data_IF_166640701750
#
_entry.id   IF_166640701750
#
_cell.length_a   1.000
_cell.length_b   1.000
_cell.length_c   1.000
_cell.angle_alpha   90.00
_cell.angle_beta   90.00
_cell.angle_gamma   90.00
#
_symmetry.space_group_name_H-M   'P 1'
#
loop_
_entity.id
_entity.type
_entity.pdbx_description
1 polymer ?
#
# COMPACT_ATOMS: atom_id res chain seq x y z
N UNK A 1 -27.06 -10.96 -32.84
CA UNK A 1 -26.68 -11.21 -33.38
C UNK A 1 -27.25 -11.92 -34.23
N UNK A 2 -28.00 -13.07 -33.51
CA UNK A 2 -28.88 -13.89 -34.34
C UNK A 2 -30.35 -13.25 -34.59
N UNK A 3 -30.83 -12.10 -33.74
CA UNK A 3 -31.61 -11.57 -34.24
C UNK A 3 -31.64 -10.85 -35.29
N UNK A 4 -30.66 -9.78 -35.63
CA UNK A 4 -29.90 -9.29 -36.95
C UNK A 4 -30.21 -10.07 -38.26
N UNK A 5 -29.98 -11.35 -38.15
CA UNK A 5 -30.10 -11.90 -39.20
C UNK A 5 -31.64 -12.14 -40.08
N UNK A 6 -32.27 -12.68 -38.61
CA UNK A 6 -33.73 -12.67 -38.82
C UNK A 6 -34.33 -11.47 -39.36
N UNK A 7 -34.28 -9.77 -38.85
CA UNK A 7 -34.98 -9.16 -38.93
C UNK A 7 -34.31 -8.36 -40.84
N UNK A 8 -35.16 -8.27 -41.44
CA UNK A 8 -35.33 -7.61 -42.90
C UNK A 8 -34.85 -6.27 -42.22
N UNK A 9 -33.99 -5.30 -43.68
CA UNK A 9 -33.55 -4.06 -43.69
C UNK A 9 -34.93 -3.52 -44.13
N UNK A 10 -35.07 -1.89 -43.28
CA UNK A 10 -36.29 -1.58 -43.76
C UNK A 10 -36.06 -1.45 -45.30
N UNK A 11 -35.24 -0.72 -45.65
CA UNK A 11 -35.54 0.45 -47.04
C UNK A 11 -34.80 -1.24 -48.18
N UNK A 12 -34.52 -2.48 -47.88
CA UNK A 12 -33.78 -2.67 -48.69
C UNK A 12 -34.05 -4.92 -48.50
N UNK A 13 -35.51 -5.15 -48.36
CA UNK A 13 -36.28 -5.92 -47.87
C UNK A 13 -35.33 -7.50 -48.34
N UNK A 14 -34.57 -7.48 -49.49
CA UNK A 14 -34.27 -8.30 -49.93
C UNK A 14 -33.15 -9.05 -48.96
N UNK A 15 -32.74 -8.55 -47.88
CA UNK A 15 -30.96 -8.58 -47.41
C UNK A 15 -32.01 -8.38 -45.83
N UNK A 16 -31.21 -8.75 -44.97
CA UNK A 16 -31.24 -9.04 -43.56
C UNK A 16 -30.56 -7.76 -42.55
N UNK A 17 -31.14 -7.22 -41.80
CA UNK A 17 -30.08 -6.29 -41.20
C UNK A 17 -28.53 -6.78 -40.96
N UNK A 18 -28.22 -8.26 -41.01
CA UNK A 18 -26.83 -8.38 -40.71
C UNK A 18 -26.15 -8.31 -41.90
N UNK A 19 -26.63 -8.80 -43.17
CA UNK A 19 -25.96 -9.02 -44.40
C UNK A 19 -25.58 -7.21 -44.85
N UNK A 20 -26.80 -6.63 -44.53
CA UNK A 20 -26.34 -5.04 -45.02
C UNK A 20 -24.91 -4.58 -44.10
N UNK A 21 -25.04 -5.00 -43.13
CA UNK A 21 -24.57 -4.52 -41.99
C UNK A 21 -22.61 -4.85 -42.56
N UNK A 22 -22.25 -6.10 -42.99
CA UNK A 22 -21.46 -6.94 -43.53
C UNK A 22 -21.10 -6.36 -45.16
N UNK A 23 -22.32 -5.51 -45.63
CA UNK A 23 -22.05 -4.98 -47.17
C UNK A 23 -21.60 -3.47 -46.39
N UNK A 24 -21.72 -2.83 -45.92
CA UNK A 24 -21.42 -1.51 -45.30
C UNK A 24 -20.45 -1.19 -44.77
N UNK A 25 -19.76 -2.40 -43.88
CA UNK A 25 -18.41 -2.57 -42.94
C UNK A 25 -16.94 -1.79 -43.78
N UNK A 26 -17.28 -2.49 -44.99
CA UNK A 26 -15.97 -1.84 -45.86
C UNK A 26 -15.83 -0.84 -46.33
N UNK A 27 -17.32 0.61 -45.70
CA UNK A 27 -17.58 1.62 -46.09
C UNK A 27 -17.70 2.49 -44.60
N UNK A 28 -17.51 1.75 -43.93
CA UNK A 28 -17.48 2.21 -42.23
C UNK A 28 -16.06 3.23 -41.85
N UNK A 29 -15.90 4.03 -41.31
CA UNK A 29 -14.95 4.69 -40.96
C UNK A 29 -14.44 3.81 -39.58
N UNK A 30 -13.39 3.25 -39.52
CA UNK A 30 -12.87 2.60 -38.32
C UNK A 30 -13.16 3.79 -37.06
N UNK A 31 -13.25 3.08 -36.03
CA UNK A 31 -13.40 3.50 -34.51
C UNK A 31 -12.27 3.78 -34.26
N UNK A 32 -11.06 4.52 -33.98
CA UNK A 32 -10.43 4.47 -33.52
C UNK A 32 -9.98 3.53 -31.63
N UNK A 33 -10.57 4.82 -30.86
CA UNK A 33 -11.26 4.19 -29.83
C UNK A 33 -12.55 4.00 -29.15
N UNK A 34 -12.87 3.66 -28.49
CA UNK A 34 -14.18 3.53 -27.82
C UNK A 34 -15.07 4.43 -27.12
N UNK A 35 -16.11 4.78 -27.26
CA UNK A 35 -16.48 6.56 -26.76
C UNK A 35 -16.57 5.87 -25.19
N UNK A 36 -15.38 6.85 -24.91
CA UNK A 36 -15.87 7.03 -23.43
C UNK A 36 -16.85 8.10 -22.74
N UNK A 37 -17.69 7.37 -22.91
CA UNK A 37 -19.25 8.05 -22.02
C UNK A 37 -19.30 8.42 -20.88
N UNK A 38 -19.50 9.54 -20.00
CA UNK A 38 -19.53 9.80 -18.87
C UNK A 38 -20.22 11.28 -18.57
N UNK A 39 -20.77 11.41 -17.06
CA UNK A 39 -21.53 12.29 -17.20
C UNK A 39 -20.50 13.43 -16.27
N UNK A 40 -20.05 14.38 -16.45
CA UNK A 40 -18.92 15.42 -15.62
C UNK A 40 -19.47 16.35 -14.84
N UNK A 41 -19.34 16.97 -13.75
CA UNK A 41 -20.00 18.16 -12.93
C UNK A 41 -18.79 18.59 -12.59
N UNK A 42 -18.48 19.41 -11.95
CA UNK A 42 -17.50 20.04 -10.89
C UNK A 42 -18.47 19.72 -9.31
N UNK A 43 -17.53 20.08 -8.52
CA UNK A 43 -18.01 19.23 -6.99
C UNK A 43 -16.60 20.01 -6.24
N UNK A 44 -17.09 20.89 -5.06
CA UNK A 44 -16.06 21.24 -4.13
C UNK A 44 -15.85 20.12 -3.02
N UNK A 45 -14.28 19.84 -3.12
CA UNK A 45 -13.92 18.95 -2.15
C UNK A 45 -14.11 19.64 -0.82
N UNK A 46 -14.49 18.85 0.20
CA UNK A 46 -15.22 19.29 1.67
C UNK A 46 -13.86 19.07 2.56
N UNK A 47 -13.83 19.88 3.69
CA UNK A 47 -13.05 19.48 4.62
C UNK A 47 -12.44 18.07 4.88
N UNK A 48 -13.18 17.15 5.05
CA UNK A 48 -13.44 15.94 5.35
C UNK A 48 -12.84 14.86 4.00
N UNK A 49 -12.02 15.53 2.98
CA UNK A 49 -11.21 15.32 2.09
C UNK A 49 -12.73 14.18 1.07
N UNK A 50 -13.67 15.06 1.12
CA UNK A 50 -14.63 14.05 0.32
C UNK A 50 -15.38 15.01 -1.10
N UNK A 51 -15.65 14.30 -1.90
CA UNK A 51 -16.69 14.97 -3.15
C UNK A 51 -18.36 13.92 -2.88
N UNK A 52 -19.18 14.97 -3.49
CA UNK A 52 -20.13 14.21 -3.59
C UNK A 52 -21.03 14.13 -5.02
N UNK A 53 -20.96 13.21 -5.58
CA UNK A 53 -21.61 12.87 -6.44
C UNK A 53 -22.88 11.71 -6.29
N UNK A 54 -24.25 11.76 -7.35
CA UNK A 54 -25.07 11.25 -7.14
C UNK A 54 -25.48 10.64 -6.12
N UNK A 55 -25.94 11.08 -4.67
CA UNK A 55 -26.19 11.87 -3.48
C UNK A 55 -25.18 10.18 -2.83
N UNK A 56 -24.17 10.13 -3.13
CA UNK A 56 -23.36 9.46 -2.66
C UNK A 56 -21.56 10.27 -2.21
N UNK A 57 -20.78 10.05 -1.63
CA UNK A 57 -19.64 10.45 -1.22
C UNK A 57 -18.07 9.88 -1.26
N UNK A 58 -17.16 10.30 -2.11
CA UNK A 58 -16.23 9.87 -2.84
C UNK A 58 -15.07 10.22 -2.10
N UNK A 59 -14.42 9.65 -1.65
CA UNK A 59 -12.56 10.47 -0.66
C UNK A 59 -12.03 10.72 -1.76
N UNK A 60 -11.37 11.67 -1.96
CA UNK A 60 -10.17 12.30 -2.45
C UNK A 60 -8.90 12.58 -1.50
N UNK A 61 -7.78 12.38 -2.35
CA UNK A 61 -6.41 13.05 -1.46
C UNK A 61 -6.80 14.40 -0.47
N UNK A 62 -5.88 14.29 0.56
CA UNK A 62 -6.61 15.62 1.36
C UNK A 62 -6.05 17.17 0.90
N UNK A 63 -4.60 16.88 0.41
CA UNK A 63 -3.94 17.99 -0.41
C UNK A 63 -5.39 18.96 -1.31
N UNK A 64 -6.41 17.86 -1.64
CA UNK A 64 -7.45 18.55 -2.65
C UNK A 64 -8.67 19.24 -1.39
N UNK A 65 -8.51 19.45 -0.40
CA UNK A 65 -9.22 20.38 0.40
C UNK A 65 -9.78 21.44 0.09
N UNK A 66 -11.23 22.09 0.05
CA UNK A 66 -11.24 23.16 -0.64
C UNK A 66 -11.39 23.46 -1.77
N UNK A 67 -10.52 23.06 -2.85
CA UNK A 67 -10.87 23.13 -4.30
C UNK A 67 -12.14 23.06 -5.07
N UNK A 68 -11.94 22.83 -5.68
CA UNK A 68 -12.97 22.68 -7.38
C UNK A 68 -12.03 21.74 -7.81
N UNK A 69 -13.17 20.18 -8.28
CA UNK A 69 -12.41 19.33 -8.99
C UNK A 69 -13.72 18.92 -9.89
N UNK A 70 -13.27 18.51 -11.15
CA UNK A 70 -14.12 17.43 -12.20
C UNK A 70 -14.35 16.05 -11.68
N UNK A 71 -15.70 15.93 -11.60
CA UNK A 71 -15.86 14.47 -11.67
C UNK A 71 -16.92 13.81 -12.66
N UNK A 72 -15.87 12.77 -13.10
CA UNK A 72 -16.65 12.13 -14.47
C UNK A 72 -17.64 10.45 -13.90
N UNK A 73 -18.81 10.37 -14.08
CA UNK A 73 -19.94 9.62 -13.34
C UNK A 73 -19.75 8.58 -14.51
N UNK A 74 -19.45 7.70 -14.50
CA UNK A 74 -19.19 6.80 -15.66
C UNK A 74 -20.96 5.11 -14.81
N UNK A 75 -20.77 4.62 -16.04
CA UNK A 75 -21.76 3.24 -15.24
C UNK A 75 -21.39 2.76 -13.78
N UNK A 76 -20.08 2.36 -13.80
CA UNK A 76 -19.35 1.45 -12.91
C UNK A 76 -18.32 1.80 -12.32
N UNK A 77 -18.40 3.07 -12.40
CA UNK A 77 -17.25 4.01 -11.88
C UNK A 77 -17.57 5.47 -11.49
N UNK A 78 -16.58 6.28 -10.89
CA UNK A 78 -16.74 7.58 -10.42
C UNK A 78 -15.02 8.39 -10.36
N UNK A 79 -14.41 8.70 -11.68
CA UNK A 79 -13.18 9.28 -11.57
C UNK A 79 -13.55 11.31 -11.60
N UNK A 80 -12.67 11.36 -10.47
CA UNK A 80 -12.04 12.74 -9.99
C UNK A 80 -11.08 12.98 -10.37
N UNK A 81 -11.21 14.08 -11.48
CA UNK A 81 -10.23 14.96 -12.29
C UNK A 81 -9.67 16.39 -11.81
N UNK A 82 -8.64 17.07 -11.51
CA UNK A 82 -8.18 18.41 -11.76
C UNK A 82 -7.32 18.76 -12.69
N UNK A 83 -7.61 19.29 -13.77
CA UNK A 83 -7.33 20.06 -15.28
C UNK A 83 -7.06 18.35 -15.58
N UNK A 84 -6.33 18.18 -16.14
CA UNK A 84 -5.69 16.76 -16.96
C UNK A 84 -5.67 15.75 -15.74
N UNK A 85 -5.29 15.96 -14.67
CA UNK A 85 -4.50 14.93 -13.99
C UNK A 85 -5.72 14.06 -12.92
N UNK A 86 -5.59 12.65 -13.22
CA UNK A 86 -6.35 11.59 -12.68
C UNK A 86 -5.79 11.96 -11.17
N UNK A 87 -7.17 12.01 -10.15
CA UNK A 87 -7.19 12.55 -8.43
C UNK A 87 -7.67 11.44 -7.88
N UNK A 88 -8.77 10.54 -8.25
CA UNK A 88 -9.25 9.43 -7.35
C UNK A 88 -9.92 8.83 -8.55
N UNK A 89 -9.96 7.50 -7.91
CA UNK A 89 -11.12 6.85 -9.12
C UNK A 89 -11.50 5.39 -7.99
N UNK A 90 -12.95 5.46 -7.76
CA UNK A 90 -13.67 5.00 -6.94
C UNK A 90 -14.58 3.80 -8.22
N UNK A 91 -15.11 2.84 -7.61
CA UNK A 91 -16.01 1.85 -8.11
C UNK A 91 -17.57 2.92 -7.55
N UNK A 92 -18.43 3.01 -8.67
CA UNK A 92 -19.67 3.49 -8.05
C UNK A 92 -20.70 2.98 -7.57
N UNK A 93 -20.81 3.71 -6.25
CA UNK A 93 -22.20 2.82 -5.28
C UNK A 93 -23.27 2.99 -5.79
N UNK A 94 -23.99 1.50 -5.82
CA UNK A 94 -25.60 1.54 -6.66
C UNK A 94 -26.42 2.38 -5.57
N UNK A 95 -26.34 2.06 -4.30
CA UNK A 95 -26.99 2.70 -3.55
C UNK A 95 -26.94 4.27 -2.93
N UNK A 96 -28.37 5.08 -2.21
CA UNK A 96 -27.50 6.47 -2.22
C UNK A 96 -27.50 6.47 -0.69
N UNK A 97 -26.85 7.37 -0.30
CA UNK A 97 -26.42 8.10 1.02
C UNK A 97 -24.82 7.16 1.71
N UNK A 98 -24.37 6.56 0.51
CA UNK A 98 -22.96 6.03 1.35
C UNK A 98 -21.82 6.88 1.08
N UNK A 99 -20.96 6.35 1.57
CA UNK A 99 -19.45 7.19 1.59
C UNK A 99 -18.44 5.65 1.16
N UNK A 100 -17.67 6.23 0.51
CA UNK A 100 -16.98 5.08 -0.01
C UNK A 100 -15.51 5.89 0.25
N UNK A 101 -14.64 5.13 1.01
CA UNK A 101 -12.99 5.72 1.54
C UNK A 101 -12.41 5.14 0.53
N UNK A 102 -11.01 5.63 0.30
CA UNK A 102 -9.96 5.12 0.43
C UNK A 102 -8.77 5.70 1.11
N UNK A 103 -8.36 4.85 2.28
CA UNK A 103 -7.59 5.20 3.06
C UNK A 103 -6.32 5.98 2.93
N UNK A 104 -5.56 5.06 1.91
CA UNK A 104 -4.42 5.85 1.03
C UNK A 104 -4.72 7.58 0.95
N UNK A 105 -5.95 7.88 0.76
CA UNK A 105 -6.15 9.82 0.29
C UNK A 105 -6.43 10.54 1.75
N UNK A 106 -5.85 9.60 2.98
CA UNK A 106 -5.70 10.28 4.05
C UNK A 106 -4.21 10.07 5.18
N UNK A 107 -3.23 9.31 3.99
CA UNK A 107 -1.83 9.38 4.90
C UNK A 107 -0.94 10.96 5.26
N UNK A 108 -1.23 11.99 4.37
CA UNK A 108 -0.95 13.06 4.76
C UNK A 108 -1.19 13.42 5.97
N UNK A 109 -2.35 13.64 6.05
CA UNK A 109 -3.23 13.81 7.80
C UNK A 109 -2.91 12.70 9.01
N UNK A 110 -2.42 11.65 8.32
CA UNK A 110 -1.62 10.83 9.53
C UNK A 110 -0.24 11.46 10.16
N UNK A 111 0.24 11.90 9.04
CA UNK A 111 1.45 13.03 9.91
C UNK A 111 1.00 13.94 10.50
N UNK A 112 0.30 14.34 10.72
CA UNK A 112 0.14 15.59 11.76
C UNK A 112 -1.05 15.06 12.73
N UNK A 113 -1.84 13.87 12.22
CA UNK A 113 -2.54 13.53 13.36
C UNK A 113 -2.91 11.90 13.50
N UNK A 114 -1.53 11.34 13.81
CA UNK A 114 -1.82 9.27 14.11
C UNK A 114 -3.14 9.60 14.71
N UNK A 115 -3.35 10.05 15.67
CA UNK A 115 -4.62 9.55 16.46
C UNK A 115 -6.29 9.42 15.73
N UNK A 116 -5.98 9.68 14.47
CA UNK A 116 -7.15 9.63 13.77
C UNK A 116 -7.38 8.23 12.87
N UNK A 117 -6.33 7.85 13.74
CA UNK A 117 -6.05 5.57 13.12
C UNK A 117 -7.42 5.21 14.23
N UNK A 118 -7.75 5.96 15.59
CA UNK A 118 -8.42 5.17 16.41
C UNK A 118 -9.84 4.87 16.20
N UNK A 119 -10.10 6.11 15.40
CA UNK A 119 -11.68 6.22 15.39
C UNK A 119 -11.98 6.56 13.82
N UNK A 120 -10.91 6.56 13.11
CA UNK A 120 -11.28 7.27 11.51
C UNK A 120 -12.12 6.42 10.58
N UNK A 121 -13.31 6.96 10.15
CA UNK A 121 -14.28 5.91 9.38
C UNK A 121 -13.31 5.49 8.18
N UNK A 122 -12.78 6.21 7.32
CA UNK A 122 -11.41 5.94 6.16
C UNK A 122 -10.48 4.77 6.57
N UNK A 123 -9.96 4.41 7.88
CA UNK A 123 -9.13 3.50 8.08
C UNK A 123 -9.93 2.28 9.12
N UNK A 124 -11.48 2.06 8.65
CA UNK A 124 -12.09 0.42 8.53
C UNK A 124 -11.45 -0.31 8.11
N UNK A 125 -11.74 -0.43 6.79
CA UNK A 125 -11.64 -1.47 5.92
C UNK A 125 -9.98 -1.27 5.20
N UNK A 126 -8.66 -1.17 6.49
CA UNK A 126 -7.53 -1.43 6.07
C UNK A 126 -7.96 -2.89 5.78
N UNK A 127 -6.36 -3.20 4.35
CA UNK A 127 -6.37 -4.54 4.39
C UNK A 127 -5.85 -5.43 5.68
N UNK A 128 -6.15 -6.80 5.83
CA UNK A 128 -5.84 -7.32 6.95
C UNK A 128 -4.91 -7.39 7.84
N UNK A 129 -3.79 -7.80 7.17
CA UNK A 129 -2.01 -7.55 7.36
C UNK A 129 -2.15 -6.06 8.61
N UNK A 130 -2.48 -5.00 7.66
CA UNK A 130 -2.39 -4.02 8.06
C UNK A 130 -3.70 -3.48 9.34
N UNK A 131 -4.63 -4.45 9.23
CA UNK A 131 -5.71 -4.20 10.46
C UNK A 131 -5.37 -5.20 11.92
N UNK A 132 -4.78 -6.20 11.01
CA UNK A 132 -4.00 -7.06 12.72
C UNK A 132 -2.51 -5.94 13.06
N UNK A 133 -1.70 -5.42 12.15
CA UNK A 133 -0.64 -4.26 12.90
C UNK A 133 -1.65 -3.24 13.85
N UNK A 134 -2.50 -2.79 13.20
CA UNK A 134 -2.88 -1.48 14.10
C UNK A 134 -3.58 -2.21 15.54
N UNK A 135 -4.33 -3.49 15.24
CA UNK A 135 -4.88 -4.18 16.92
C UNK A 135 -3.79 -3.98 17.76
N UNK A 136 -2.71 -4.70 17.23
CA UNK A 136 -1.89 -4.68 18.00
C UNK A 136 -0.92 -3.32 18.82
N UNK A 137 -0.48 -2.72 17.70
CA UNK A 137 -0.11 -1.19 18.10
C UNK A 137 -0.64 -0.33 19.22
N UNK A 138 -2.56 -0.57 18.34
CA UNK A 138 -2.86 0.29 19.26
C UNK A 138 -3.32 0.51 20.49
N UNK A 139 -2.88 -0.51 21.10
CA UNK A 139 -3.35 -1.07 22.65
C UNK A 139 -1.77 -0.46 23.69
N UNK A 140 -0.84 0.17 23.04
CA UNK A 140 0.30 0.05 23.60
C UNK A 140 -0.08 1.59 23.27
N UNK A 141 1.04 2.78 24.23
CA UNK A 141 1.10 4.56 23.93
C UNK A 141 1.73 4.44 22.99
N UNK A 142 1.18 5.37 22.13
CA UNK A 142 2.91 5.89 20.84
C UNK A 142 2.07 5.12 19.87
N UNK A 143 1.22 4.05 19.88
CA UNK A 143 1.39 2.86 18.68
C UNK A 143 0.89 3.66 17.59
N UNK A 144 -0.14 4.89 17.83
CA UNK A 144 -0.56 5.13 16.46
C UNK A 144 1.03 6.17 15.69
N UNK A 145 1.54 6.21 16.67
CA UNK A 145 2.57 7.05 15.57
C UNK A 145 2.88 6.05 14.77
N UNK A 146 3.52 4.89 15.50
CA UNK A 146 3.87 3.88 14.87
C UNK A 146 3.44 3.30 13.53
N UNK A 147 1.91 3.18 13.73
CA UNK A 147 0.97 2.72 12.08
C UNK A 147 1.39 3.98 11.54
N UNK A 148 1.18 5.34 11.52
CA UNK A 148 1.45 5.60 11.08
C UNK A 148 2.40 6.06 9.99
N UNK A 149 3.36 6.00 10.73
CA UNK A 149 4.77 6.10 10.27
C UNK A 149 4.66 4.46 9.24
N UNK A 150 4.62 3.44 9.23
CA UNK A 150 4.03 2.16 8.49
C UNK A 150 3.60 2.48 7.24
N UNK A 151 2.12 3.02 7.64
CA UNK A 151 1.50 3.59 6.37
C UNK A 151 2.44 4.63 5.49
N UNK A 152 2.88 5.65 5.95
CA UNK A 152 3.67 6.42 4.92
C UNK A 152 4.54 5.93 4.40
N UNK A 153 5.19 4.39 4.22
CA UNK A 153 6.07 3.88 3.58
C UNK A 153 5.06 3.18 2.22
N UNK A 154 3.98 2.85 2.49
CA UNK A 154 3.15 2.68 1.08
C UNK A 154 3.20 2.92 -0.06
N UNK A 155 3.29 4.88 -0.50
CA UNK A 155 3.40 5.43 -1.46
C UNK A 155 4.62 5.30 -2.19
N UNK A 156 5.88 4.69 -1.73
CA UNK A 156 7.24 4.69 -1.90
C UNK A 156 7.37 3.41 -2.16
N UNK A 157 7.19 2.28 -1.39
CA UNK A 157 7.39 1.09 -1.34
C UNK A 157 6.39 0.06 -2.39
N UNK A 158 5.01 0.84 -2.46
CA UNK A 158 3.59 -0.33 -3.37
C UNK A 158 3.02 -0.87 -1.86
N UNK A 159 1.82 -1.21 -1.93
CA UNK A 159 1.23 -1.40 -0.98
C UNK A 159 1.16 -2.83 -0.99
N UNK A 160 1.51 -3.39 -1.54
CA UNK A 160 1.64 -5.29 -1.84
C UNK A 160 2.99 -5.64 -1.15
N UNK A 161 4.03 -5.19 -1.81
CA UNK A 161 5.41 -4.95 -0.71
C UNK A 161 5.08 -4.90 0.62
N UNK A 162 4.04 -3.82 1.50
CA UNK A 162 4.23 -3.45 2.77
C UNK A 162 3.31 -4.48 2.86
N UNK A 163 2.19 -5.11 2.50
CA UNK A 163 1.32 -6.25 3.38
C UNK A 163 2.31 -7.02 3.32
N UNK A 164 3.02 -7.71 2.55
CA UNK A 164 3.93 -9.05 2.75
C UNK A 164 4.95 -8.57 4.07
N UNK A 165 5.56 -7.72 3.66
CA UNK A 165 5.98 -7.11 4.60
C UNK A 165 6.16 -7.04 6.61
N UNK A 166 4.54 -6.55 6.38
CA UNK A 166 3.93 -6.35 7.47
C UNK A 166 3.07 -7.29 8.17
N UNK A 167 3.60 -8.61 7.24
CA UNK A 167 2.74 -9.98 7.83
C UNK A 167 3.60 -11.06 7.87
N UNK A 168 4.72 -10.91 7.33
CA UNK A 168 6.31 -11.45 7.89
C UNK A 168 7.07 -10.92 9.44
N UNK A 169 6.72 -9.68 9.15
CA UNK A 169 6.75 -9.03 10.79
C UNK A 169 6.44 -9.27 12.28
N UNK A 170 4.77 -9.13 11.69
CA UNK A 170 4.27 -10.09 12.82
C UNK A 170 3.91 -11.51 12.71
N UNK A 171 4.35 -12.28 12.13
CA UNK A 171 4.55 -13.88 12.11
C UNK A 171 6.24 -14.26 13.05
N UNK A 172 7.01 -13.18 12.51
CA UNK A 172 8.64 -13.25 13.09
C UNK A 172 8.75 -12.52 14.66
N UNK A 173 7.35 -11.73 14.71
CA UNK A 173 7.02 -10.67 16.02
C UNK A 173 7.45 -12.22 17.77
N UNK A 174 8.45 -12.19 18.30
CA UNK A 174 8.26 -12.76 20.15
C UNK A 174 6.81 -12.47 20.76
N UNK A 175 6.61 -13.62 20.98
CA UNK A 175 5.35 -13.54 22.07
C UNK A 175 5.52 -12.33 23.07
N UNK A 176 6.38 -11.57 23.44
CA UNK A 176 6.46 -10.47 24.27
C UNK A 176 7.18 -9.02 23.40
N UNK A 177 7.35 -9.63 21.97
CA UNK A 177 7.93 -8.63 21.13
C UNK A 177 7.10 -7.61 20.14
N UNK A 178 7.14 -6.53 20.33
CA UNK A 178 6.70 -5.18 19.82
C UNK A 178 7.49 -5.04 18.23
N UNK A 179 6.08 -5.35 16.97
CA UNK A 179 6.59 -4.77 15.78
C UNK A 179 6.86 -3.80 15.29
N UNK A 180 8.20 -3.06 15.12
CA UNK A 180 8.91 -1.48 15.34
C UNK A 180 8.46 -1.29 13.91
N UNK A 181 8.34 0.18 13.55
CA UNK A 181 8.50 0.52 12.26
C UNK A 181 10.01 0.23 11.33
N UNK A 182 10.94 -0.31 12.17
CA UNK A 182 12.52 -0.86 11.63
C UNK A 182 12.20 -2.51 11.45
N UNK A 183 12.07 -2.83 12.02
CA UNK A 183 11.38 -4.49 11.57
C UNK A 183 10.45 -4.54 10.11
N UNK A 184 9.76 -3.74 10.07
CA UNK A 184 8.96 -3.62 8.56
C UNK A 184 9.69 -2.75 7.35
N UNK A 185 10.46 -2.08 8.33
CA UNK A 185 11.27 -1.43 6.80
C UNK A 185 12.70 -2.32 6.62
N UNK A 186 13.20 -3.31 7.34
CA UNK A 186 14.05 -3.99 7.11
C UNK A 186 13.79 -5.33 6.17
N UNK A 187 12.54 -5.82 6.80
CA UNK A 187 12.20 -6.74 5.83
C UNK A 187 11.60 -6.42 4.17
N UNK A 188 10.99 -5.12 4.52
CA UNK A 188 10.88 -4.71 3.20
C UNK A 188 11.79 -4.30 2.36
N UNK A 189 13.59 -4.44 2.81
CA UNK A 189 14.74 -4.11 2.46
C UNK A 189 15.34 -5.33 2.36
N UNK A 190 14.65 -6.35 2.94
CA UNK A 190 15.32 -7.99 2.14
C UNK A 190 14.36 -8.24 1.10
N UNK A 191 13.15 -7.80 1.04
CA UNK A 191 12.35 -8.33 0.08
C UNK A 191 12.92 -7.59 -1.50
N UNK A 192 13.23 -6.58 -0.98
CA UNK A 192 13.55 -4.80 -2.51
C UNK A 192 15.38 -5.73 -2.40
N UNK A 193 15.96 -6.32 -1.83
CA UNK A 193 17.17 -6.74 -2.44
C UNK A 193 17.26 -7.95 -3.11
N UNK A 194 18.26 -7.74 -4.48
CA UNK A 194 18.52 -8.42 -5.42
C UNK A 194 19.02 -9.36 -4.73
N UNK A 195 18.34 -11.22 -5.29
CA UNK A 195 19.07 -11.88 -4.50
C UNK A 195 20.94 -11.60 -5.22
N UNK A 196 21.67 -11.84 -3.94
CA UNK A 196 22.86 -11.83 -4.09
C UNK A 196 23.22 -12.90 -4.98
N UNK A 197 24.40 -12.99 -6.74
CA UNK A 197 24.07 -13.61 -7.67
C UNK A 197 24.91 -14.94 -6.76
N UNK A 198 24.42 -15.90 -6.78
CA UNK A 198 24.67 -17.53 -6.25
C UNK A 198 26.27 -18.24 -6.69
N UNK A 199 26.51 -17.43 -7.17
CA UNK A 199 28.27 -17.86 -7.31
C UNK A 199 28.63 -16.87 -8.16
N UNK A 200 29.34 -15.73 -7.17
CA UNK A 200 30.38 -15.18 -8.02
C UNK A 200 31.62 -15.77 -8.08
N UNK A 201 32.16 -16.44 -9.25
CA UNK A 201 33.15 -17.01 -9.62
C UNK A 201 34.30 -15.97 -9.95
N UNK A 202 35.16 -16.03 -8.28
CA UNK A 202 35.96 -15.35 -8.15
C UNK A 202 37.74 -16.15 -8.73
N UNK A 203 37.87 -15.31 -9.34
CA UNK A 203 39.15 -15.90 -10.32
C UNK A 203 40.69 -15.26 -9.29
N UNK A 204 40.19 -15.28 -8.10
CA UNK A 204 41.13 -14.96 -7.18
C UNK A 204 41.50 -16.49 -6.50
N UNK A 205 42.14 -17.57 -7.15
CA UNK A 205 43.10 -18.18 -6.52
C UNK A 205 43.41 -18.18 -5.02
N UNK A 206 42.76 -17.99 -3.96
CA UNK A 206 44.27 -17.93 -2.16
C UNK A 206 44.77 -19.23 -2.42
N UNK A 207 45.67 -18.84 -2.40
CA UNK A 207 47.19 -20.05 -2.65
C UNK A 207 47.16 -20.64 -0.65
N UNK A 208 46.42 -19.85 0.05
CA UNK A 208 46.15 -20.31 1.42
C UNK A 208 45.49 -20.20 1.87
N UNK A 209 43.96 -21.06 2.58
CA UNK A 209 43.31 -21.07 3.32
C UNK A 209 43.60 -19.98 4.24
N UNK A 210 42.74 -18.58 4.57
CA UNK A 210 42.56 -17.84 5.76
C UNK A 210 42.23 -18.58 7.12
N UNK A 211 42.91 -19.09 7.85
CA UNK A 211 43.44 -19.11 9.06
C UNK A 211 42.65 -18.12 10.15
N UNK A 212 41.60 -18.52 10.38
CA UNK A 212 41.25 -17.50 11.41
C UNK A 212 41.92 -17.15 12.61
N UNK A 213 42.34 -16.49 12.57
CA UNK A 213 42.90 -15.68 14.16
C UNK A 213 42.10 -16.09 15.37
N UNK A 214 42.03 -16.55 15.99
CA UNK A 214 41.41 -16.13 17.44
C UNK A 214 42.02 -16.45 18.59
N UNK A 215 43.38 -15.68 18.83
CA UNK A 215 43.78 -15.53 19.46
C UNK A 215 43.40 -14.18 20.10
N UNK A 216 42.71 -13.12 19.26
CA UNK A 216 42.40 -12.23 19.88
C UNK A 216 41.15 -12.15 20.40
N UNK A 217 40.32 -13.50 20.52
CA UNK A 217 39.15 -13.55 21.44
C UNK A 217 39.70 -14.47 22.47
N UNK A 218 40.64 -14.90 22.49
CA UNK A 218 41.16 -15.06 24.02
C UNK A 218 41.69 -14.31 24.87
N UNK A 219 42.61 -13.12 24.17
CA UNK A 219 42.60 -12.26 24.83
C UNK A 219 41.56 -11.57 25.78
N UNK A 220 40.28 -11.63 24.68
CA UNK A 220 39.33 -10.73 25.45
C UNK A 220 38.90 -11.81 26.79
N UNK A 221 38.69 -13.01 26.47
CA UNK A 221 37.83 -13.94 27.46
C UNK A 221 38.95 -14.22 28.82
N UNK A 222 40.34 -13.62 28.85
CA UNK A 222 41.01 -13.29 29.83
C UNK A 222 41.09 -12.43 30.22
N UNK A 223 40.75 -11.17 29.74
CA UNK A 223 40.79 -9.93 30.06
C UNK A 223 38.77 -9.88 31.40
N UNK A 224 37.91 -10.53 31.18
CA UNK A 224 36.92 -10.91 31.89
C UNK A 224 36.64 -11.85 32.81
N UNK A 225 37.50 -13.23 32.87
CA UNK A 225 37.96 -13.82 33.65
C UNK A 225 38.39 -13.15 35.27
N UNK A 226 39.50 -12.44 34.62
CA UNK A 226 40.55 -11.27 35.06
C UNK A 226 39.51 -10.09 36.29
N UNK A 227 38.21 -9.39 35.40
CA UNK A 227 37.76 -8.70 35.95
C UNK A 227 36.82 -9.50 37.00
N UNK A 228 36.18 -10.56 36.91
CA UNK A 228 35.63 -11.29 38.04
C UNK A 228 36.01 -11.94 38.95
N UNK A 229 37.74 -12.34 38.73
CA UNK A 229 38.54 -12.47 39.75
C UNK A 229 38.47 -11.63 40.74
N UNK A 230 38.68 -10.11 40.38
CA UNK A 230 38.77 -9.28 41.01
C UNK A 230 37.44 -9.19 41.58
N UNK A 231 36.52 -8.79 41.15
CA UNK A 231 35.28 -8.49 41.61
C UNK A 231 34.85 -9.62 42.67
N UNK A 232 35.10 -10.89 42.85
CA UNK A 232 35.39 -12.10 43.92
C UNK A 232 36.11 -11.61 45.34
N UNK A 233 37.72 -11.39 44.63
CA UNK A 233 38.62 -11.42 45.92
C UNK A 233 37.96 -9.47 47.04
N UNK A 234 37.38 -9.07 45.81
CA UNK A 234 37.10 -7.46 46.67
C UNK A 234 35.96 -7.50 47.97
N UNK A 235 34.27 -8.71 46.88
CA UNK A 235 33.72 -9.32 47.98
C UNK A 235 33.95 -9.86 49.43
N UNK A 236 35.44 -10.51 49.09
CA UNK A 236 35.98 -11.81 50.27
C UNK A 236 36.25 -10.60 51.55
N UNK A 237 36.78 -9.28 51.34
CA UNK A 237 37.20 -8.71 52.32
C UNK A 237 36.84 -8.25 52.72
N UNK A 238 35.43 -7.52 52.74
CA UNK A 238 34.41 -6.82 53.42
C UNK A 238 33.46 -7.08 54.25
N UNK A 239 33.92 -7.87 55.33
CA UNK A 239 33.57 -8.62 56.38
C UNK A 239 34.52 -8.33 58.11
N UNK A 240 34.79 -7.89 58.32
CA UNK A 240 35.29 -7.57 60.03
C UNK A 240 34.22 -7.54 60.68
N UNK A 241 34.37 -8.20 61.65
CA UNK A 241 33.11 -8.65 62.46
C UNK A 241 32.55 -7.68 63.65
#
# INVERSE_FOLDING_TARGET
RALWEEIRHPDHEQFSVAEMLEHEQAHLMPMPEPFDGYVEKGARVSSTCLVSVSRNRYSVPCEWVGQIVSTRLYPSRVVVVAGDALVASHERLGERGHVRYDWQHYLSLLERKPGALRNGAPFADLPEPLQQLRRALLREPGGDRVMAQVLAIVPSAGLDAVLVAVELALESAPPSGRVSVEHVINVLGRLQATPAPENAQTTLKVATPPLADTTRYDSLRAHDIAEEIDQLTDKGRARPG
#
